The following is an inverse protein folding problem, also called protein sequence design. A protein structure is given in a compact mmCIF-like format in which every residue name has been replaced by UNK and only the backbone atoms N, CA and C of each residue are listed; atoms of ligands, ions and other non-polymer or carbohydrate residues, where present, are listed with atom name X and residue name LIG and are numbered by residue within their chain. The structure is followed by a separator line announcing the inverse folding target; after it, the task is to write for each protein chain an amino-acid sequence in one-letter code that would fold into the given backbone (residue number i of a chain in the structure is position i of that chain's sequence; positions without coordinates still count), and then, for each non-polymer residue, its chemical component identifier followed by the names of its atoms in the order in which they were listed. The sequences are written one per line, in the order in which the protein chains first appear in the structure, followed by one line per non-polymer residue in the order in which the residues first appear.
data_IF_518111902924
#
_entry.id   IF_518111902924
#
_cell.length_a   1.000
_cell.length_b   1.000
_cell.length_c   1.000
_cell.angle_alpha   90.00
_cell.angle_beta   90.00
_cell.angle_gamma   90.00
#
_symmetry.space_group_name_H-M   'P 1'
#
loop_
_entity.id
_entity.type
_entity.pdbx_description
1 polymer ?
#
# COMPACT_ATOMS: atom_id res chain seq x y z
N UNK A 1 55.07 71.62 5.00
CA UNK A 1 54.42 72.65 4.48
C UNK A 1 54.54 72.80 2.91
N UNK A 2 53.11 72.40 2.75
CA UNK A 2 52.68 72.05 1.19
C UNK A 2 52.21 73.66 1.36
N UNK A 3 52.82 74.22 -0.64
CA UNK A 3 51.63 74.52 -1.35
C UNK A 3 51.68 74.05 -2.74
N UNK A 4 50.11 73.78 -3.44
CA UNK A 4 49.51 73.68 -4.10
C UNK A 4 49.85 73.64 -5.95
N UNK A 5 48.35 73.25 -6.42
CA UNK A 5 47.95 73.17 -7.84
C UNK A 5 48.87 72.54 -8.91
N UNK A 6 48.11 72.70 -10.30
CA UNK A 6 47.04 72.58 -10.85
C UNK A 6 46.99 71.70 -11.63
N UNK A 7 45.49 71.46 -11.90
CA UNK A 7 45.18 70.58 -13.23
C UNK A 7 44.71 71.10 -14.58
N UNK A 8 44.82 70.68 -15.51
CA UNK A 8 43.71 71.01 -16.38
C UNK A 8 43.28 69.54 -17.22
N UNK A 9 41.87 69.63 -17.64
CA UNK A 9 40.35 68.92 -18.09
C UNK A 9 40.86 68.83 -19.72
N UNK A 10 40.39 67.62 -20.25
CA UNK A 10 39.94 67.08 -21.15
C UNK A 10 38.39 66.50 -20.95
N UNK A 11 37.67 67.21 -21.91
CA UNK A 11 35.99 66.19 -21.45
C UNK A 11 35.64 65.58 -22.90
N UNK A 12 34.81 64.55 -22.35
CA UNK A 12 33.87 64.09 -23.73
C UNK A 12 32.59 63.82 -23.46
N UNK A 13 31.25 64.36 -24.12
CA UNK A 13 29.99 64.45 -23.91
C UNK A 13 29.65 62.71 -23.84
N UNK A 14 28.58 63.12 -23.50
CA UNK A 14 27.66 62.12 -23.05
C UNK A 14 26.42 61.90 -24.42
N UNK A 15 26.43 60.95 -24.83
CA UNK A 15 25.13 60.64 -25.33
C UNK A 15 23.96 60.02 -24.14
N UNK A 16 22.96 60.13 -24.34
CA UNK A 16 21.62 59.75 -23.66
C UNK A 16 21.23 58.06 -24.97
N UNK A 17 19.83 57.96 -23.81
CA UNK A 17 19.43 57.18 -24.33
C UNK A 17 19.36 55.49 -24.67
N UNK A 18 18.88 54.68 -24.18
CA UNK A 18 16.87 53.74 -23.88
C UNK A 18 17.48 53.05 -23.06
N UNK A 19 16.04 52.91 -22.14
CA UNK A 19 15.66 51.57 -21.29
C UNK A 19 15.16 50.98 -21.89
N UNK A 20 15.16 49.42 -22.15
CA UNK A 20 14.25 48.26 -21.99
C UNK A 20 14.75 47.17 -21.66
N UNK A 21 14.89 46.31 -20.78
CA UNK A 21 15.02 44.73 -20.45
C UNK A 21 14.04 44.67 -19.39
N UNK A 22 12.76 43.76 -19.94
CA UNK A 22 12.03 43.53 -19.28
C UNK A 22 12.46 42.16 -18.52
N UNK A 23 12.37 42.25 -17.16
CA UNK A 23 12.43 41.01 -16.09
C UNK A 23 11.20 39.71 -16.40
N UNK A 24 11.86 38.99 -17.50
CA UNK A 24 11.20 37.83 -17.56
C UNK A 24 11.04 36.94 -16.37
N UNK A 25 9.66 36.96 -15.94
CA UNK A 25 9.74 36.04 -14.47
C UNK A 25 10.28 35.38 -14.62
N UNK A 26 10.59 34.27 -13.32
CA UNK A 26 10.71 33.23 -13.84
C UNK A 26 9.90 32.05 -13.84
N UNK A 27 9.92 31.37 -15.39
CA UNK A 27 8.85 30.36 -15.12
C UNK A 27 9.22 28.96 -14.20
N UNK A 28 8.59 29.11 -12.90
CA UNK A 28 8.37 27.97 -11.91
C UNK A 28 7.28 27.06 -12.90
N UNK A 29 7.95 26.35 -13.29
CA UNK A 29 6.88 24.90 -13.69
C UNK A 29 6.72 24.71 -12.19
N UNK A 30 5.50 24.38 -12.05
CA UNK A 30 4.66 23.71 -11.49
C UNK A 30 5.38 22.22 -11.10
N UNK A 31 5.41 21.79 -9.73
CA UNK A 31 6.02 20.58 -9.50
C UNK A 31 4.82 19.48 -10.10
N UNK A 32 5.74 19.05 -11.46
CA UNK A 32 5.02 17.89 -12.16
C UNK A 32 4.99 16.57 -10.94
N UNK A 33 3.92 16.38 -9.88
CA UNK A 33 3.85 15.45 -9.30
C UNK A 33 2.97 14.10 -9.96
N UNK A 34 3.83 13.52 -11.34
CA UNK A 34 3.22 12.54 -11.61
C UNK A 34 2.47 11.70 -10.98
N UNK A 35 1.41 10.87 -10.84
CA UNK A 35 1.09 10.05 -9.91
C UNK A 35 2.32 8.82 -10.22
N UNK A 36 3.00 8.98 -9.07
CA UNK A 36 3.73 7.41 -9.12
C UNK A 36 2.66 6.46 -8.98
N UNK A 37 1.88 6.00 -9.56
CA UNK A 37 1.46 4.74 -9.50
C UNK A 37 2.66 3.93 -9.29
N UNK A 38 3.32 3.84 -7.90
CA UNK A 38 4.74 2.98 -7.77
C UNK A 38 3.82 1.50 -7.00
N UNK A 39 4.37 0.82 -7.67
CA UNK A 39 4.46 -0.63 -6.47
C UNK A 39 5.07 -0.72 -5.71
N UNK A 40 5.08 -0.53 -4.60
CA UNK A 40 5.89 -1.00 -3.53
C UNK A 40 5.88 -2.11 -2.85
N UNK A 41 6.95 -2.36 -2.69
CA UNK A 41 7.57 -3.76 -2.24
C UNK A 41 6.36 -3.67 -1.03
N UNK A 42 6.40 -5.41 -0.11
CA UNK A 42 5.72 -5.67 0.98
C UNK A 42 7.16 -5.07 1.97
N UNK A 43 6.12 -4.11 3.01
CA UNK A 43 6.89 -3.28 4.27
C UNK A 43 6.63 -4.35 5.46
N UNK A 44 7.56 -4.98 6.19
CA UNK A 44 7.17 -4.87 7.42
C UNK A 44 6.47 -4.25 8.36
N UNK A 45 6.40 -3.14 8.16
CA UNK A 45 5.59 -2.01 8.84
C UNK A 45 4.40 -1.56 8.42
N UNK A 46 3.94 -1.97 6.85
CA UNK A 46 3.18 -2.09 6.21
C UNK A 46 1.98 -3.12 6.22
N UNK A 47 0.82 -2.88 7.39
CA UNK A 47 -0.28 -3.62 7.29
C UNK A 47 -1.36 -2.93 7.20
N UNK A 48 -2.70 -3.33 5.73
CA UNK A 48 -3.67 -2.70 5.67
C UNK A 48 -4.75 -3.85 6.15
N UNK A 49 -5.48 -3.12 7.09
CA UNK A 49 -6.67 -3.54 8.05
C UNK A 49 -7.94 -3.49 7.40
N UNK A 50 -8.40 -4.42 6.80
CA UNK A 50 -9.66 -4.14 6.00
C UNK A 50 -10.89 -4.08 7.32
N UNK A 51 -10.72 -4.99 8.26
CA UNK A 51 -12.18 -4.61 8.71
C UNK A 51 -11.75 -5.47 10.25
N UNK A 52 -11.71 -4.58 11.57
CA UNK A 52 -11.39 -5.34 12.77
C UNK A 52 -12.70 -5.30 13.63
N UNK A 53 -12.80 -6.62 14.92
CA UNK A 53 -13.65 -6.46 15.54
C UNK A 53 -13.01 -7.42 16.76
N UNK A 54 -13.76 -7.65 17.65
CA UNK A 54 -13.83 -8.85 18.71
C UNK A 54 -13.23 -9.78 18.68
N UNK A 55 -13.70 -10.71 17.32
CA UNK A 55 -13.28 -11.80 16.94
C UNK A 55 -12.54 -11.90 15.90
N UNK A 56 -12.37 -11.42 15.22
CA UNK A 56 -11.79 -10.91 14.00
C UNK A 56 -10.73 -9.73 13.18
N UNK A 57 -9.93 -10.21 12.63
CA UNK A 57 -9.21 -9.48 12.06
C UNK A 57 -8.56 -9.45 10.25
N UNK A 58 -9.24 -8.70 9.59
CA UNK A 58 -9.22 -9.16 7.95
C UNK A 58 -8.22 -8.03 7.65
N UNK A 59 -6.69 -8.75 7.05
CA UNK A 59 -6.01 -7.93 6.42
C UNK A 59 -6.00 -7.86 4.95
N UNK A 60 -5.82 -6.94 4.19
CA UNK A 60 -5.35 -7.08 2.97
C UNK A 60 -4.01 -7.41 2.79
N UNK A 61 -3.31 -8.92 2.91
CA UNK A 61 -2.25 -9.31 2.51
C UNK A 61 -1.39 -8.74 1.10
N UNK A 62 -0.26 -8.13 1.42
CA UNK A 62 0.65 -7.77 0.17
C UNK A 62 1.32 -9.07 -0.69
N UNK A 63 1.22 -9.10 -1.63
CA UNK A 63 2.01 -10.09 -2.81
C UNK A 63 3.29 -9.80 -2.34
N UNK A 64 4.20 -11.20 -2.89
CA UNK A 64 4.99 -11.11 -2.44
C UNK A 64 5.66 -11.87 -0.75
N UNK A 65 4.74 -11.59 0.31
CA UNK A 65 4.55 -11.91 1.67
C UNK A 65 4.45 -13.74 1.66
N UNK A 66 4.87 -13.76 3.11
CA UNK A 66 4.54 -15.14 3.09
C UNK A 66 3.42 -15.09 4.82
N UNK A 67 2.46 -16.00 5.18
CA UNK A 67 1.92 -15.04 5.83
C UNK A 67 2.85 -15.55 7.13
N UNK A 68 3.31 -16.46 7.13
CA UNK A 68 3.88 -17.10 8.58
C UNK A 68 5.34 -17.67 8.20
N UNK A 69 6.17 -17.63 9.72
CA UNK A 69 7.31 -18.60 9.16
C UNK A 69 8.01 -19.19 10.32
N UNK A 70 8.34 -20.53 9.98
CA UNK A 70 9.35 -20.92 11.08
C UNK A 70 11.36 -20.35 11.13
N UNK A 71 11.19 -20.12 10.08
CA UNK A 71 12.38 -19.04 9.99
C UNK A 71 12.67 -17.99 10.53
N UNK A 72 13.52 -18.07 11.61
CA UNK A 72 13.78 -16.87 12.61
C UNK A 72 14.18 -15.66 11.53
N UNK A 73 14.89 -15.64 11.03
CA UNK A 73 15.54 -14.69 9.52
C UNK A 73 14.34 -14.45 8.84
N UNK A 74 13.81 -15.05 8.49
CA UNK A 74 12.15 -14.53 7.61
C UNK A 74 11.98 -13.56 8.80
N UNK A 75 11.91 -12.46 8.37
CA UNK A 75 10.83 -11.03 9.11
C UNK A 75 9.59 -10.61 7.96
N UNK A 76 9.76 -11.36 6.67
CA UNK A 76 9.04 -10.32 5.57
C UNK A 76 7.58 -11.52 6.03
N UNK A 77 6.74 -11.44 7.06
CA UNK A 77 5.13 -12.25 7.30
C UNK A 77 4.48 -11.53 7.79
N UNK A 78 3.20 -11.48 7.42
CA UNK A 78 1.73 -11.02 7.99
C UNK A 78 2.29 -11.41 9.58
N UNK A 79 2.63 -12.31 10.23
CA UNK A 79 2.55 -12.82 11.12
C UNK A 79 3.82 -11.69 11.94
N UNK A 80 4.68 -11.28 11.50
CA UNK A 80 5.46 -10.23 11.83
C UNK A 80 4.58 -8.77 12.04
N UNK A 81 4.41 -8.73 10.82
CA UNK A 81 3.31 -7.23 10.45
C UNK A 81 2.28 -7.42 11.88
N UNK A 82 1.26 -8.32 11.96
CA UNK A 82 0.73 -8.56 13.32
C UNK A 82 0.91 -8.48 14.77
N UNK A 83 1.99 -9.18 14.45
CA UNK A 83 3.13 -9.05 15.89
C UNK A 83 3.02 -7.44 16.61
N UNK A 84 3.95 -6.86 15.18
CA UNK A 84 4.63 -5.27 15.47
C UNK A 84 3.22 -4.51 15.75
N UNK A 85 2.38 -4.66 15.12
CA UNK A 85 1.08 -3.56 15.14
C UNK A 85 0.16 -3.68 16.16
N UNK A 86 -0.11 -4.76 16.61
CA UNK A 86 -1.34 -5.57 17.61
C UNK A 86 -0.57 -6.82 18.48
N UNK A 87 0.34 -6.34 19.12
CA UNK A 87 1.02 -7.13 20.28
C UNK A 87 0.48 -7.84 21.21
N UNK A 88 -1.14 -6.86 21.69
CA UNK A 88 -1.82 -7.36 22.26
C UNK A 88 -3.05 -8.32 22.10
N UNK A 89 -2.95 -8.39 20.98
CA UNK A 89 -3.59 -9.84 20.32
C UNK A 89 -2.55 -10.85 20.00
N UNK A 90 -1.96 -10.87 20.49
CA UNK A 90 -0.88 -12.06 19.99
C UNK A 90 -1.24 -13.04 20.95
N UNK A 91 -1.64 -14.40 20.63
CA UNK A 91 -2.30 -15.57 21.63
C UNK A 91 -0.97 -16.27 21.52
N UNK A 92 -0.51 -16.09 23.28
CA UNK A 92 0.67 -17.17 23.48
C UNK A 92 0.54 -18.86 23.47
N UNK A 93 -0.89 -19.40 23.07
CA UNK A 93 -1.12 -20.33 23.00
C UNK A 93 -0.95 -21.12 21.68
N UNK A 94 -0.66 -20.15 20.52
CA UNK A 94 -0.38 -20.77 19.53
C UNK A 94 1.22 -20.54 18.65
N UNK A 95 1.63 -21.53 18.29
CA UNK A 95 3.37 -21.65 17.89
C UNK A 95 3.35 -19.95 16.66
N UNK A 96 2.30 -19.62 16.51
CA UNK A 96 2.66 -18.11 15.43
C UNK A 96 2.03 -16.97 15.96
N UNK A 97 1.75 -17.45 17.13
CA UNK A 97 1.15 -15.91 18.02
C UNK A 97 -0.50 -15.39 17.28
N UNK A 98 -0.98 -16.24 16.41
CA UNK A 98 -2.02 -15.90 15.54
C UNK A 98 -2.76 -16.58 14.89
N UNK A 99 -4.26 -17.20 14.79
CA UNK A 99 -4.97 -17.72 14.00
C UNK A 99 -5.11 -17.73 12.75
N UNK A 100 -4.26 -17.57 11.81
CA UNK A 100 -4.94 -17.77 10.34
C UNK A 100 -5.97 -18.63 9.91
N UNK A 101 -7.51 -17.90 9.48
CA UNK A 101 -7.95 -18.99 9.44
C UNK A 101 -8.12 -20.10 7.75
N UNK A 102 -7.32 -19.28 7.12
CA UNK A 102 -7.28 -19.87 5.90
C UNK A 102 -5.83 -19.84 5.22
N UNK A 103 -5.43 -19.75 3.99
CA UNK A 103 -4.28 -19.81 3.66
C UNK A 103 -4.74 -18.55 2.14
N UNK A 104 -3.42 -18.25 2.10
CA UNK A 104 -3.14 -17.43 0.60
C UNK A 104 -1.43 -17.79 -0.48
N UNK A 105 -1.60 -17.87 -1.53
CA UNK A 105 -0.14 -18.20 -1.65
C UNK A 105 0.57 -16.76 -1.27
N UNK A 106 2.07 -17.05 -1.66
CA UNK A 106 3.36 -16.10 -1.69
C UNK A 106 2.61 -15.21 -2.04
N UNK A 107 2.80 -14.93 -3.85
CA UNK A 107 2.45 -14.45 -4.68
C UNK A 107 1.03 -13.54 -5.25
N UNK A 108 0.03 -14.40 -3.61
CA UNK A 108 -1.35 -13.91 -4.01
C UNK A 108 -1.94 -12.84 -2.97
N UNK A 109 -2.10 -11.68 -3.75
CA UNK A 109 -2.88 -10.69 -2.58
C UNK A 109 -4.25 -10.91 -2.36
N UNK A 110 -4.77 -9.86 -0.89
CA UNK A 110 -6.02 -9.98 -0.95
C UNK A 110 -6.71 -9.96 0.66
N UNK A 111 -7.23 -10.74 0.53
CA UNK A 111 -7.95 -10.32 2.02
C UNK A 111 -7.60 -11.59 2.76
N UNK A 112 -6.75 -11.98 3.81
CA UNK A 112 -6.54 -13.02 4.92
C UNK A 112 -7.19 -13.08 6.19
N UNK A 113 -8.41 -13.94 6.70
CA UNK A 113 -8.62 -13.82 8.12
C UNK A 113 -7.97 -14.14 8.64
N UNK A 114 -7.54 -13.75 9.77
CA UNK A 114 -7.54 -14.17 11.38
C UNK A 114 -8.53 -14.00 12.52
N UNK A 115 -8.58 -15.08 13.37
CA UNK A 115 -9.38 -15.42 13.98
C UNK A 115 -8.50 -14.62 15.61
N UNK A 116 -9.19 -14.32 16.52
CA UNK A 116 -8.50 -13.50 17.68
C UNK A 116 -8.54 -14.17 18.82
N UNK A 117 -9.32 -15.69 18.95
CA UNK A 117 -9.66 -16.05 19.93
C UNK A 117 -10.09 -17.80 19.63
N UNK A 118 -9.92 -18.69 20.07
CA UNK A 118 -10.09 -19.92 19.83
C UNK A 118 -11.78 -20.38 19.72
N UNK A 119 -12.67 -19.65 20.00
CA UNK A 119 -14.00 -19.59 19.47
C UNK A 119 -14.08 -19.37 18.00
N UNK A 120 -14.07 -18.09 17.93
CA UNK A 120 -13.80 -17.69 16.50
C UNK A 120 -12.77 -18.29 15.70
N UNK A 121 -11.75 -18.74 16.02
CA UNK A 121 -11.25 -20.02 15.07
C UNK A 121 -11.85 -21.38 14.83
N UNK A 122 -12.77 -21.60 15.60
CA UNK A 122 -13.51 -23.14 15.61
C UNK A 122 -14.43 -22.73 15.07
N UNK A 123 -14.84 -21.52 14.23
CA UNK A 123 -16.66 -20.82 14.12
C UNK A 123 -15.65 -21.01 12.48
N UNK A 124 -14.55 -20.01 12.02
CA UNK A 124 -13.92 -20.09 10.59
C UNK A 124 -13.78 -21.50 9.97
N UNK A 125 -13.03 -22.16 10.81
CA UNK A 125 -12.89 -23.56 10.84
C UNK A 125 -14.51 -24.20 9.93
N UNK A 126 -15.25 -24.02 10.50
CA UNK A 126 -16.38 -24.76 10.02
C UNK A 126 -16.95 -24.83 8.44
N UNK A 127 -16.83 -23.19 8.51
CA UNK A 127 -17.13 -22.05 7.43
C UNK A 127 -16.48 -22.72 6.39
N UNK A 128 -14.75 -22.76 6.29
CA UNK A 128 -14.43 -23.47 5.51
C UNK A 128 -14.53 -24.79 5.21
N UNK A 129 -14.31 -25.95 6.26
CA UNK A 129 -14.21 -27.31 5.96
C UNK A 129 -15.95 -27.36 5.32
N UNK A 130 -16.86 -26.70 5.74
CA UNK A 130 -18.43 -27.07 5.01
C UNK A 130 -18.10 -26.63 3.81
N UNK A 131 -17.62 -25.92 3.39
CA UNK A 131 -17.67 -24.86 2.47
C UNK A 131 -18.79 -23.64 2.38
N UNK A 132 -18.74 -23.11 3.14
CA UNK A 132 -19.84 -22.11 3.07
C UNK A 132 -19.37 -20.89 3.34
N UNK A 133 -17.46 -20.78 2.87
CA UNK A 133 -17.64 -19.23 2.84
C UNK A 133 -17.04 -19.16 1.27
N UNK A 134 -17.56 -17.90 0.96
CA UNK A 134 -17.51 -17.41 -0.31
C UNK A 134 -16.10 -16.81 -0.67
N UNK A 135 -15.64 -16.93 -1.48
CA UNK A 135 -14.26 -16.06 -2.00
C UNK A 135 -14.21 -15.91 -3.19
N UNK A 136 -14.04 -14.30 -3.96
CA UNK A 136 -13.76 -13.55 -5.33
C UNK A 136 -12.00 -13.76 -5.30
N UNK A 137 -12.47 -13.83 -6.61
CA UNK A 137 -10.33 -13.68 -6.82
C UNK A 137 -10.47 -12.62 -8.15
N UNK A 138 -9.66 -11.17 -8.08
CA UNK A 138 -9.40 -10.73 -9.56
C UNK A 138 -8.35 -11.21 -10.02
N UNK A 139 -8.09 -11.85 -11.08
CA UNK A 139 -6.94 -12.23 -11.69
C UNK A 139 -7.17 -11.89 -13.51
N UNK A 140 -5.46 -11.97 -14.05
CA UNK A 140 -5.47 -11.84 -15.43
C UNK A 140 -5.08 -13.25 -16.21
N UNK A 141 -5.61 -13.59 -17.24
CA UNK A 141 -5.79 -15.05 -17.67
C UNK A 141 -5.44 -14.59 -19.27
N UNK A 142 -4.24 -15.45 -19.27
CA UNK A 142 -3.45 -14.82 -20.38
C UNK A 142 -4.59 -15.43 -21.69
N UNK A 143 -5.79 -16.27 -21.46
CA UNK A 143 -6.28 -17.06 -22.05
C UNK A 143 -7.71 -16.95 -21.79
N UNK A 144 -8.89 -16.57 -22.58
CA UNK A 144 -10.22 -16.98 -22.31
C UNK A 144 -10.63 -18.59 -22.08
N UNK A 145 -10.73 -19.14 -21.18
CA UNK A 145 -11.09 -20.81 -20.67
C UNK A 145 -12.55 -20.87 -22.31
N UNK A 146 -12.48 -21.89 -23.22
CA UNK A 146 -13.33 -22.02 -23.59
C UNK A 146 -14.82 -22.13 -22.86
N UNK A 147 -15.83 -21.55 -23.24
CA UNK A 147 -16.94 -20.98 -22.55
C UNK A 147 -18.04 -22.24 -22.26
N UNK A 148 -17.62 -22.71 -21.57
CA UNK A 148 -18.55 -24.18 -20.89
C UNK A 148 -19.75 -23.44 -20.52
N UNK A 149 -21.17 -23.41 -21.04
CA UNK A 149 -22.38 -23.27 -20.98
C UNK A 149 -22.63 -23.35 -19.28
N UNK A 150 -22.92 -22.42 -18.85
CA UNK A 150 -23.21 -22.87 -17.02
C UNK A 150 -24.46 -23.66 -17.18
N UNK A 151 -24.41 -24.74 -16.56
CA UNK A 151 -25.25 -25.79 -15.79
C UNK A 151 -26.13 -24.70 -14.76
N UNK A 152 -27.05 -25.19 -14.75
CA UNK A 152 -28.41 -24.18 -14.26
C UNK A 152 -28.37 -23.73 -12.44
N UNK A 153 -26.83 -23.69 -12.33
CA UNK A 153 -26.27 -23.31 -10.99
C UNK A 153 -25.88 -21.75 -11.27
N UNK A 154 -27.13 -20.69 -11.93
CA UNK A 154 -26.96 -19.43 -11.71
C UNK A 154 -26.84 -19.00 -10.16
N UNK A 155 -25.24 -18.34 -9.60
CA UNK A 155 -25.57 -17.73 -8.45
C UNK A 155 -26.64 -16.57 -8.81
N UNK A 156 -27.62 -16.28 -7.76
CA UNK A 156 -28.44 -14.75 -7.99
C UNK A 156 -27.69 -14.37 -6.20
N UNK A 157 -26.84 -13.52 -6.58
CA UNK A 157 -25.98 -12.49 -5.56
C UNK A 157 -27.02 -11.96 -4.64
N UNK A 158 -27.07 -12.83 -3.58
CA UNK A 158 -28.46 -11.79 -2.44
C UNK A 158 -27.56 -10.41 -1.90
N UNK A 159 -28.52 -9.34 -2.81
CA UNK A 159 -28.25 -7.83 -2.57
C UNK A 159 -28.11 -7.66 -1.03
N UNK A 160 -28.43 -8.22 -0.32
CA UNK A 160 -27.74 -7.66 1.29
C UNK A 160 -26.01 -7.71 1.41
N UNK A 161 -25.58 -8.22 0.85
CA UNK A 161 -23.99 -8.83 1.37
C UNK A 161 -23.39 -7.51 0.94
N UNK A 162 -23.54 -6.71 1.84
CA UNK A 162 -22.16 -5.64 1.79
C UNK A 162 -21.12 -6.01 1.55
N UNK A 163 -20.20 -5.84 0.48
CA UNK A 163 -19.01 -6.31 0.54
C UNK A 163 -18.32 -4.76 1.75
N UNK A 164 -17.98 -5.73 2.54
CA UNK A 164 -16.65 -4.85 3.67
C UNK A 164 -15.54 -4.43 2.76
#
# INVERSE_FOLDING_TARGET
MEPFSVEPTIGVEPPSVEPTIGVEPPSVEPPSVEPTIGMEPASVDNLSVLYQSSDYILVDKHWDIRIDSKMWYEKHTVQRQLGLRFPDLADPGTYYGFRFCHQLDYSTSGVLCVALNKAAAGRAYSCFKDRRATKAYLALVVRTPNRVRPSSRCWSMDPTMEVL
#
